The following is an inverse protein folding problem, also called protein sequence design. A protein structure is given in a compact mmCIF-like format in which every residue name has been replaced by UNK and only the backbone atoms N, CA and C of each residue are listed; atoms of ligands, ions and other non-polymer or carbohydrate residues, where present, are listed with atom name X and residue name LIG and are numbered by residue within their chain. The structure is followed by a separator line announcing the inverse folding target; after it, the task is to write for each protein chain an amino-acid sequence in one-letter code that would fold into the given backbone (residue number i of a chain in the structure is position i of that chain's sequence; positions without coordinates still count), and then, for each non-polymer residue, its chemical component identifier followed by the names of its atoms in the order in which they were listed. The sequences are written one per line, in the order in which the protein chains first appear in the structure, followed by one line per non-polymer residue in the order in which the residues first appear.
data_IF_041068910792
#
_entry.id   IF_041068910792
#
_cell.length_a   1.000
_cell.length_b   1.000
_cell.length_c   1.000
_cell.angle_alpha   90.00
_cell.angle_beta   90.00
_cell.angle_gamma   90.00
#
_symmetry.space_group_name_H-M   'P 1'
#
loop_
_entity.id
_entity.type
_entity.pdbx_description
1 polymer ?
#
# COMPACT_ATOMS: atom_id res chain seq x y z
N UNK A 1 -12.92 -11.75 10.32
CA UNK A 1 -11.46 -12.32 9.58
C UNK A 1 -10.49 -11.37 9.16
N UNK A 2 -9.19 -11.23 8.98
CA UNK A 2 -8.44 -9.78 8.54
C UNK A 2 -7.81 -10.00 7.04
N UNK A 3 -7.56 -9.66 6.47
CA UNK A 3 -7.18 -9.62 4.75
C UNK A 3 -6.24 -10.73 4.50
N UNK A 4 -5.09 -10.41 5.74
CA UNK A 4 -3.97 -11.37 5.35
C UNK A 4 -4.59 -12.90 5.49
N UNK A 5 -5.85 -13.78 6.65
CA UNK A 5 -6.66 -15.01 6.62
C UNK A 5 -7.00 -15.07 5.18
N UNK A 6 -7.57 -14.37 4.58
CA UNK A 6 -8.27 -14.31 3.27
C UNK A 6 -6.68 -14.46 2.13
N UNK A 7 -5.64 -13.69 1.95
CA UNK A 7 -4.83 -14.09 1.21
C UNK A 7 -3.76 -15.90 1.56
N UNK A 8 -4.25 -15.71 2.66
CA UNK A 8 -3.62 -17.62 2.95
C UNK A 8 -4.19 -18.44 2.91
N UNK A 9 -5.71 -18.17 2.69
CA UNK A 9 -6.55 -19.06 2.32
C UNK A 9 -6.70 -19.41 0.28
N UNK A 10 -6.59 -18.27 -0.40
CA UNK A 10 -6.52 -18.13 -1.31
C UNK A 10 -5.29 -19.13 -2.02
N UNK A 11 -4.04 -18.73 -1.38
CA UNK A 11 -2.84 -19.34 -1.90
C UNK A 11 -3.04 -20.93 -1.94
N UNK A 12 -3.15 -20.72 -0.62
CA UNK A 12 -3.34 -22.38 -0.07
C UNK A 12 -4.54 -23.23 -1.55
N UNK A 13 -5.70 -22.89 -1.50
CA UNK A 13 -6.43 -23.20 -2.34
C UNK A 13 -6.33 -23.05 -3.88
N UNK A 14 -5.26 -21.95 -4.06
CA UNK A 14 -4.49 -22.09 -5.49
C UNK A 14 -3.79 -22.85 -5.69
N UNK A 15 -2.67 -23.49 -4.41
CA UNK A 15 -1.91 -24.32 -4.69
C UNK A 15 -2.26 -26.06 -5.11
N UNK A 16 -3.65 -26.06 -4.50
CA UNK A 16 -4.55 -27.05 -4.96
C UNK A 16 -5.20 -27.18 -6.00
N UNK A 17 -4.95 -26.06 -6.68
CA UNK A 17 -5.48 -25.79 -8.07
C UNK A 17 -7.19 -25.68 -8.35
N UNK A 18 -7.73 -25.25 -6.98
CA UNK A 18 -8.93 -24.61 -6.81
C UNK A 18 -9.41 -23.47 -7.65
N UNK A 19 -10.20 -23.23 -8.70
CA UNK A 19 -10.17 -22.40 -9.22
C UNK A 19 -10.83 -20.95 -8.42
N UNK A 20 -10.26 -20.02 -9.05
CA UNK A 20 -11.22 -18.66 -8.22
C UNK A 20 -12.69 -18.53 -7.92
N UNK A 21 -13.41 -18.70 -8.82
CA UNK A 21 -14.43 -19.29 -8.75
C UNK A 21 -15.15 -19.72 -7.22
N UNK A 22 -14.97 -21.05 -6.93
CA UNK A 22 -14.65 -21.41 -5.98
C UNK A 22 -14.71 -21.43 -4.84
N UNK A 23 -12.95 -20.72 -4.88
CA UNK A 23 -13.05 -20.33 -3.50
C UNK A 23 -13.72 -18.78 -2.90
N UNK A 24 -14.38 -17.84 -4.24
CA UNK A 24 -14.85 -16.88 -4.09
C UNK A 24 -16.44 -17.29 -3.22
N UNK A 25 -17.20 -18.61 -3.93
CA UNK A 25 -18.67 -19.36 -3.83
C UNK A 25 -18.46 -19.72 -1.95
N UNK A 26 -17.31 -20.22 -1.51
CA UNK A 26 -17.03 -21.01 -0.51
C UNK A 26 -16.62 -19.72 0.97
N UNK A 27 -15.95 -18.55 0.28
CA UNK A 27 -15.52 -17.47 1.18
C UNK A 27 -17.01 -16.92 1.30
N UNK A 28 -17.98 -16.19 0.45
CA UNK A 28 -18.86 -15.74 0.80
C UNK A 28 -20.01 -16.22 1.18
N UNK A 29 -20.28 -17.67 1.09
CA UNK A 29 -20.72 -18.65 2.10
C UNK A 29 -20.52 -18.56 3.77
N UNK A 30 -19.16 -18.35 3.62
CA UNK A 30 -18.75 -18.15 5.17
C UNK A 30 -18.92 -16.85 5.78
N UNK A 31 -18.51 -15.94 4.93
CA UNK A 31 -18.25 -14.36 5.78
C UNK A 31 -19.31 -13.67 4.69
N UNK A 32 -19.80 -14.13 3.78
CA UNK A 32 -20.93 -13.28 3.33
C UNK A 32 -21.12 -11.66 2.68
N UNK A 33 -21.03 -10.56 3.36
CA UNK A 33 -20.55 -9.14 2.65
C UNK A 33 -19.11 -8.61 3.16
N UNK A 34 -18.51 -9.78 4.24
CA UNK A 34 -17.29 -9.30 4.58
C UNK A 34 -16.15 -10.19 3.98
N UNK A 35 -16.45 -11.04 2.78
CA UNK A 35 -15.75 -11.51 1.98
C UNK A 35 -14.94 -10.85 0.92
N UNK A 36 -13.64 -11.13 0.25
CA UNK A 36 -12.96 -10.47 -0.81
C UNK A 36 -14.35 -10.60 -2.06
N UNK A 37 -14.17 -9.46 -2.81
CA UNK A 37 -14.45 -9.74 -3.93
C UNK A 37 -13.72 -10.98 -5.09
N UNK A 38 -15.23 -11.39 -5.78
CA UNK A 38 -14.04 -12.08 -6.50
C UNK A 38 -12.67 -11.67 -7.52
N UNK A 39 -12.98 -10.41 -7.92
CA UNK A 39 -11.94 -9.56 -8.79
C UNK A 39 -10.83 -9.92 -8.33
N UNK A 40 -11.04 -9.28 -6.30
CA UNK A 40 -9.55 -9.79 -5.51
C UNK A 40 -9.30 -10.64 -5.23
N UNK A 41 -9.93 -12.01 -5.07
CA UNK A 41 -9.41 -13.42 -4.99
C UNK A 41 -8.54 -13.91 -6.47
N UNK A 42 -9.26 -13.70 -7.53
CA UNK A 42 -8.42 -13.59 -9.00
C UNK A 42 -7.66 -13.46 -9.17
N UNK A 43 -6.73 -12.36 -8.62
CA UNK A 43 -5.46 -11.44 -9.01
C UNK A 43 -4.93 -12.20 -7.96
N UNK A 44 -5.18 -12.56 -6.63
CA UNK A 44 -4.67 -12.90 -5.64
C UNK A 44 -4.16 -14.74 -6.26
N UNK A 45 -4.91 -15.30 -6.79
CA UNK A 45 -4.74 -16.63 -7.12
C UNK A 45 -3.92 -16.53 -8.82
N UNK A 46 -3.82 -15.49 -9.74
CA UNK A 46 -2.78 -14.97 -10.35
C UNK A 46 -1.27 -14.83 -9.58
N UNK A 47 -1.39 -13.98 -8.79
CA UNK A 47 -0.17 -13.51 -8.35
C UNK A 47 0.21 -14.66 -7.91
N UNK A 48 -0.31 -15.71 -6.97
CA UNK A 48 0.59 -16.90 -6.43
C UNK A 48 0.69 -18.41 -7.53
N UNK A 49 0.29 -18.01 -8.51
CA UNK A 49 0.41 -19.10 -9.85
C UNK A 49 1.78 -18.74 -10.65
N UNK A 50 1.93 -17.28 -10.38
CA UNK A 50 3.29 -16.51 -10.88
C UNK A 50 4.59 -16.83 -9.83
N UNK A 51 4.30 -17.16 -8.90
CA UNK A 51 5.34 -17.90 -8.07
C UNK A 51 5.88 -16.93 -7.24
N UNK A 52 4.93 -15.73 -7.01
CA UNK A 52 4.97 -15.05 -5.70
C UNK A 52 4.42 -15.81 -4.07
N UNK A 53 5.04 -15.49 -3.22
CA UNK A 53 4.88 -16.13 -2.00
C UNK A 53 4.52 -15.31 -0.80
N UNK A 54 4.45 -14.08 -0.94
CA UNK A 54 4.12 -12.77 0.19
C UNK A 54 2.58 -12.80 0.17
N UNK A 55 2.36 -12.38 1.60
CA UNK A 55 0.83 -12.87 1.88
C UNK A 55 0.48 -11.41 2.26
N UNK A 56 1.74 -10.33 3.07
CA UNK A 56 1.49 -9.15 3.32
C UNK A 56 1.41 -8.09 2.17
N UNK A 57 1.34 -6.65 2.48
CA UNK A 57 1.16 -5.81 1.50
C UNK A 57 2.75 -5.40 1.62
N UNK A 58 3.31 -5.09 0.61
CA UNK A 58 4.84 -4.57 0.22
C UNK A 58 4.55 -3.65 1.09
N UNK A 59 5.91 -2.70 1.91
CA UNK A 59 5.70 -1.48 2.44
C UNK A 59 5.37 -0.39 0.82
N UNK A 60 4.46 0.48 1.41
CA UNK A 60 3.97 1.41 0.65
C UNK A 60 5.23 1.88 0.32
N UNK A 61 5.47 2.70 -0.66
CA UNK A 61 6.52 3.90 -1.21
C UNK A 61 4.92 5.00 -0.93
N UNK A 62 5.07 5.46 0.51
CA UNK A 62 4.78 6.93 0.40
C UNK A 62 5.46 8.01 0.05
N UNK A 63 4.91 8.67 -0.04
CA UNK A 63 5.45 10.44 -0.19
C UNK A 63 7.04 10.00 0.42
N UNK A 64 8.24 9.93 -0.52
CA UNK A 64 9.58 10.33 0.05
C UNK A 64 9.69 11.18 0.96
N UNK A 65 9.82 10.90 2.25
CA UNK A 65 10.08 11.43 3.51
C UNK A 65 11.04 12.32 3.59
N UNK A 66 12.23 12.11 2.50
CA UNK A 66 13.49 12.94 2.11
C UNK A 66 13.41 14.35 2.00
N UNK A 67 12.89 15.11 1.78
CA UNK A 67 12.52 16.28 1.57
C UNK A 67 11.87 16.93 2.91
N UNK A 68 11.47 16.17 3.78
CA UNK A 68 10.92 16.65 5.09
C UNK A 68 11.17 16.54 6.58
N UNK A 69 12.78 16.41 6.08
CA UNK A 69 13.87 16.64 7.43
C UNK A 69 13.46 17.70 8.64
N UNK A 70 13.55 17.20 9.85
CA UNK A 70 13.70 18.47 10.36
C UNK A 70 14.10 19.22 10.55
N UNK A 71 15.81 19.52 9.34
CA UNK A 71 16.45 20.01 9.28
C UNK A 71 15.84 21.56 8.87
N UNK A 72 15.31 20.80 7.01
CA UNK A 72 14.99 21.39 6.12
C UNK A 72 13.51 21.92 6.80
N UNK A 73 13.18 21.93 7.54
CA UNK A 73 11.93 22.30 8.44
C UNK A 73 12.40 23.75 9.26
N UNK A 74 13.37 23.49 10.21
CA UNK A 74 13.66 24.62 10.74
C UNK A 74 14.46 25.54 10.17
N UNK A 75 14.68 25.43 9.04
CA UNK A 75 15.82 26.29 7.97
C UNK A 75 14.39 27.12 7.00
N UNK A 76 13.78 25.86 6.46
CA UNK A 76 11.95 27.04 6.18
C UNK A 76 11.55 28.03 7.04
N UNK A 77 11.50 27.84 8.17
CA UNK A 77 10.72 27.86 9.23
C UNK A 77 12.01 29.14 10.03
N UNK A 78 13.01 29.40 9.66
CA UNK A 78 14.11 30.67 10.36
C UNK A 78 13.84 31.69 9.19
N UNK A 79 13.62 31.28 7.63
CA UNK A 79 14.11 31.99 6.34
C UNK A 79 12.75 32.94 6.06
N UNK A 80 11.48 32.02 6.31
CA UNK A 80 9.94 32.47 6.96
C UNK A 80 9.71 34.15 7.95
N UNK A 81 10.92 33.33 9.55
CA UNK A 81 10.50 34.05 10.38
C UNK A 81 11.71 35.37 10.14
N UNK A 82 12.19 35.23 9.28
CA UNK A 82 13.29 36.78 8.87
C UNK A 82 12.91 37.61 7.88
N UNK A 83 12.14 36.81 6.75
CA UNK A 83 11.22 37.86 5.93
C UNK A 83 9.76 36.98 5.72
N UNK A 84 8.73 37.21 6.04
CA UNK A 84 7.49 36.50 5.37
C UNK A 84 7.01 36.74 4.20
N UNK A 85 7.89 37.55 3.47
CA UNK A 85 7.28 38.07 1.90
C UNK A 85 8.19 36.99 1.10
N UNK A 86 9.04 36.30 1.75
CA UNK A 86 9.84 35.20 0.79
C UNK A 86 8.97 34.37 0.11
N UNK A 87 9.09 34.43 -1.56
CA UNK A 87 8.16 33.27 -2.10
C UNK A 87 9.00 31.85 -2.40
N UNK A 88 8.02 31.05 -2.58
CA UNK A 88 8.52 29.84 -2.88
C UNK A 88 9.55 28.95 -3.96
N UNK A 89 9.76 30.06 -4.60
CA UNK A 89 11.17 29.93 -5.35
C UNK A 89 12.19 30.27 -4.77
N UNK A 90 12.25 31.43 -3.82
CA UNK A 90 13.32 32.01 -3.06
C UNK A 90 13.52 30.75 -1.97
N UNK A 91 12.15 30.16 -1.28
CA UNK A 91 12.86 29.17 -0.85
C UNK A 91 13.72 27.84 -1.08
N UNK A 92 13.34 27.89 -2.06
CA UNK A 92 14.02 26.41 -2.86
C UNK A 92 15.17 26.32 -3.44
N UNK A 93 15.71 27.83 -3.36
CA UNK A 93 17.03 28.33 -4.08
C UNK A 93 17.53 28.03 -2.84
N UNK A 94 17.72 28.63 -1.32
CA UNK A 94 17.92 28.90 -0.18
C UNK A 94 18.38 27.08 0.16
N UNK A 95 16.97 26.28 0.19
CA UNK A 95 17.29 25.05 0.90
C UNK A 95 17.47 23.86 0.37
N UNK A 96 17.97 23.91 -0.89
CA UNK A 96 18.25 22.89 -1.94
C UNK A 96 16.97 21.91 -2.23
N UNK A 97 15.87 22.30 -2.12
CA UNK A 97 14.68 21.79 -2.01
C UNK A 97 13.51 21.81 -3.53
#
# INVERSE_FOLDING_TARGET
MNKENFRFYIKVHTALNVKATIIHDELRTVFGDEAPSYRTIARWAQWFREGHEEIEDEERSGRPVTESTLENIEEIRSIVSDDPHVTIAELQEHTDL
#
